data_IF_691692909248
#
_entry.id   IF_691692909248
#
_cell.length_a   1.000
_cell.length_b   1.000
_cell.length_c   1.000
_cell.angle_alpha   90.00
_cell.angle_beta   90.00
_cell.angle_gamma   90.00
#
_symmetry.space_group_name_H-M   'P 1'
#
loop_
_entity.id
_entity.type
_entity.pdbx_description
1 polymer ?
#
# COMPACT_ATOMS: atom_id res chain seq x y z
N UNK A 1 10.50 -12.13 12.08
CA UNK A 1 10.22 -11.42 10.78
C UNK A 1 8.45 -11.36 10.54
N UNK A 2 8.07 -10.00 10.27
CA UNK A 2 6.56 -10.05 10.26
C UNK A 2 6.08 -10.81 8.61
N UNK A 3 6.55 -10.52 7.64
CA UNK A 3 6.40 -10.37 6.54
C UNK A 3 7.51 -11.23 5.88
N UNK A 4 7.45 -12.46 5.08
CA UNK A 4 8.48 -13.19 4.63
C UNK A 4 7.78 -13.73 2.96
N UNK A 5 8.53 -13.50 2.04
CA UNK A 5 8.22 -13.77 0.77
C UNK A 5 9.34 -14.35 -0.02
N UNK A 6 8.93 -15.27 -0.68
CA UNK A 6 10.01 -15.92 -1.59
C UNK A 6 9.53 -16.61 -2.85
N UNK A 7 10.39 -16.33 -3.75
CA UNK A 7 10.26 -16.31 -5.47
C UNK A 7 8.64 -16.20 -5.65
N UNK A 8 8.07 -14.99 -5.14
CA UNK A 8 7.18 -14.26 -5.48
C UNK A 8 7.13 -13.61 -6.65
N UNK A 9 6.15 -14.11 -7.72
CA UNK A 9 5.60 -13.80 -9.26
C UNK A 9 4.49 -13.45 -9.19
N UNK A 10 3.91 -12.35 -9.52
CA UNK A 10 2.91 -11.83 -9.58
C UNK A 10 2.42 -11.64 -11.69
N UNK A 11 1.16 -12.40 -11.88
CA UNK A 11 0.88 -12.00 -13.37
C UNK A 11 -0.74 -11.74 -13.29
N UNK A 12 -0.75 -11.12 -14.15
CA UNK A 12 -2.53 -10.61 -14.96
C UNK A 12 -2.68 -10.88 -16.24
N UNK A 13 -3.45 -11.72 -16.53
CA UNK A 13 -2.98 -12.00 -17.88
C UNK A 13 -2.03 -12.09 -18.92
N UNK A 14 -1.80 -11.77 -19.17
CA UNK A 14 -0.31 -11.71 -20.74
C UNK A 14 0.55 -11.22 -19.95
N UNK A 15 0.16 -10.12 -18.92
CA UNK A 15 1.33 -9.29 -18.25
C UNK A 15 2.23 -9.58 -17.06
N UNK A 16 3.09 -10.23 -16.89
CA UNK A 16 4.07 -10.07 -15.49
C UNK A 16 4.32 -8.82 -15.10
N UNK A 17 3.08 -8.79 -13.99
CA UNK A 17 3.84 -7.34 -12.83
C UNK A 17 5.07 -7.88 -11.90
N UNK A 18 5.43 -8.72 -11.46
CA UNK A 18 6.66 -8.91 -10.76
C UNK A 18 6.93 -10.45 -11.35
N UNK A 19 8.55 -10.24 -11.64
CA UNK A 19 9.31 -11.51 -11.61
C UNK A 19 9.40 -11.90 -10.37
N UNK A 20 10.24 -13.46 -10.37
CA UNK A 20 10.21 -13.90 -8.71
C UNK A 20 11.15 -12.99 -7.97
N UNK A 21 10.56 -13.01 -7.13
CA UNK A 21 11.31 -11.73 -6.34
C UNK A 21 11.62 -12.54 -4.65
N UNK A 22 12.26 -12.33 -4.05
CA UNK A 22 12.35 -12.57 -2.38
C UNK A 22 12.53 -10.96 -1.44
N UNK A 23 11.65 -10.95 -0.51
CA UNK A 23 11.72 -9.90 0.50
C UNK A 23 11.34 -10.09 1.83
N UNK A 24 11.47 -9.24 2.65
CA UNK A 24 11.08 -9.20 4.14
C UNK A 24 10.86 -8.03 4.63
N UNK A 25 10.10 -8.30 5.01
CA UNK A 25 9.46 -6.94 5.92
C UNK A 25 9.84 -7.32 7.77
N UNK A 26 10.66 -6.57 8.58
CA UNK A 26 11.11 -6.66 9.77
C UNK A 26 10.47 -6.36 10.74
N UNK A 27 10.26 -5.98 12.21
CA UNK A 27 9.54 -5.13 12.82
C UNK A 27 10.28 -4.08 12.44
N UNK A 28 10.07 -2.70 13.15
CA UNK A 28 10.83 -1.39 13.08
C UNK A 28 11.33 -1.13 11.23
N UNK A 29 10.92 -1.77 10.13
CA UNK A 29 11.16 -1.55 8.77
C UNK A 29 9.62 -0.44 8.71
N UNK A 30 10.21 0.83 8.41
CA UNK A 30 9.60 1.73 7.72
C UNK A 30 9.71 2.21 6.33
N UNK A 31 8.58 1.27 5.21
CA UNK A 31 8.83 0.83 3.85
C UNK A 31 8.05 1.69 2.77
N UNK A 32 8.44 2.66 2.31
CA UNK A 32 7.01 2.78 1.54
C UNK A 32 7.60 2.46 -0.33
N UNK A 33 6.50 1.91 -0.44
CA UNK A 33 6.16 1.22 -1.71
C UNK A 33 6.02 2.36 -2.98
N UNK A 34 6.83 2.51 -3.99
CA UNK A 34 6.34 3.78 -4.94
C UNK A 34 6.80 2.80 -6.08
N UNK A 35 6.24 3.56 -7.23
CA UNK A 35 5.99 3.16 -8.58
C UNK A 35 4.92 3.93 -9.57
N UNK A 36 4.99 4.25 -10.56
CA UNK A 36 4.16 4.46 -11.55
C UNK A 36 2.22 3.91 -11.64
N UNK A 37 1.43 5.08 -11.61
CA UNK A 37 -0.02 4.06 -11.52
C UNK A 37 0.38 3.28 -12.44
N UNK A 38 -0.80 1.97 -12.49
CA UNK A 38 -0.86 0.81 -12.64
C UNK A 38 0.53 -0.28 -12.73
N UNK A 39 1.64 0.21 -11.97
CA UNK A 39 2.67 -0.26 -11.72
C UNK A 39 2.41 -1.89 -10.85
N UNK A 40 1.51 -2.18 -10.42
CA UNK A 40 1.06 -2.93 -9.57
C UNK A 40 1.65 -3.29 -7.76
N UNK A 41 1.18 -1.82 -7.34
CA UNK A 41 1.24 -1.78 -6.04
C UNK A 41 0.64 -2.30 -5.11
N UNK A 42 -0.83 -2.01 -5.34
CA UNK A 42 -1.80 -2.60 -4.89
C UNK A 42 -2.02 -4.18 -5.28
N UNK A 43 -1.80 -4.76 -5.98
CA UNK A 43 -1.70 -5.89 -6.45
C UNK A 43 -1.08 -6.56 -5.95
N UNK A 44 0.42 -6.44 -5.24
CA UNK A 44 1.17 -6.60 -4.67
C UNK A 44 0.86 -6.75 -2.96
N UNK A 45 0.24 -5.46 -2.84
CA UNK A 45 -0.47 -5.85 -1.22
C UNK A 45 -1.13 -6.39 -0.81
N UNK A 46 -2.35 -6.73 -1.97
CA UNK A 46 -3.72 -7.67 -2.02
C UNK A 46 -3.02 -9.32 -1.87
N UNK A 47 -1.95 -9.59 -2.84
CA UNK A 47 -0.95 -10.63 -2.67
C UNK A 47 -0.84 -11.11 -1.71
N UNK A 48 -0.13 -10.07 -0.84
CA UNK A 48 0.74 -10.02 0.49
C UNK A 48 -0.41 -10.25 1.93
N UNK A 49 -1.66 -9.64 1.53
CA UNK A 49 -2.42 -9.78 2.50
C UNK A 49 -3.20 -11.24 2.46
N UNK A 50 -2.81 -12.11 1.15
CA UNK A 50 -3.84 -13.10 0.75
C UNK A 50 -5.57 -12.73 -0.14
N UNK A 51 -5.36 -11.59 -0.43
CA UNK A 51 -6.75 -11.16 -0.75
C UNK A 51 -6.63 -11.76 -2.24
N UNK A 52 -5.44 -12.13 -3.03
CA UNK A 52 -5.22 -12.73 -4.28
C UNK A 52 -4.35 -13.63 -3.87
N UNK A 53 -4.56 -14.45 -5.08
CA UNK A 53 -3.23 -15.55 -4.82
C UNK A 53 -1.77 -15.09 -5.94
N UNK A 54 -0.84 -15.26 -5.62
CA UNK A 54 0.28 -15.37 -6.15
C UNK A 54 0.44 -16.38 -7.70
N UNK A 55 1.05 -16.07 -8.45
CA UNK A 55 1.16 -16.98 -9.73
C UNK A 55 1.87 -17.85 -9.49
N UNK A 56 3.59 -17.44 -8.83
CA UNK A 56 4.60 -18.54 -7.98
C UNK A 56 4.98 -17.94 -6.94
N UNK A 57 5.31 -18.94 -5.87
CA UNK A 57 6.08 -18.46 -4.88
C UNK A 57 4.86 -18.79 -3.68
N UNK A 58 5.65 -17.94 -2.39
CA UNK A 58 5.37 -18.24 -1.05
C UNK A 58 5.44 -16.54 0.18
N UNK A 59 3.98 -16.63 0.16
CA UNK A 59 3.87 -15.52 1.22
C UNK A 59 3.78 -16.07 2.49
N UNK A 60 4.49 -15.86 3.86
CA UNK A 60 4.10 -16.19 5.11
C UNK A 60 4.02 -14.85 5.88
N UNK A 61 2.78 -14.45 7.00
CA UNK A 61 2.65 -13.60 7.72
C UNK A 61 2.80 -13.93 9.16
N UNK A 62 3.74 -13.30 9.85
CA UNK A 62 3.60 -13.57 11.10
C UNK A 62 3.27 -12.83 12.04
N UNK A 63 2.41 -13.32 12.84
CA UNK A 63 1.73 -12.31 13.80
C UNK A 63 0.46 -11.29 13.29
N UNK A 64 -0.01 -10.58 13.79
CA UNK A 64 -1.35 -9.71 13.33
C UNK A 64 -0.94 -8.37 12.40
N UNK A 65 -1.46 -8.74 11.25
CA UNK A 65 -1.43 -7.74 10.42
C UNK A 65 -2.46 -6.39 9.97
N UNK A 66 -2.62 -5.81 10.05
CA UNK A 66 -3.56 -4.74 9.47
C UNK A 66 -3.48 -4.25 8.28
N UNK A 67 -4.26 -4.15 7.77
CA UNK A 67 -4.32 -3.74 6.40
C UNK A 67 -5.47 -2.98 5.70
N UNK A 68 -5.44 -1.66 4.98
CA UNK A 68 -5.96 -0.74 4.45
C UNK A 68 -6.27 -0.97 3.15
N UNK A 69 -6.55 -0.95 2.27
CA UNK A 69 -7.13 -1.40 0.89
C UNK A 69 -7.42 0.14 0.31
N UNK A 70 -6.99 -0.12 -0.60
CA UNK A 70 -7.67 1.48 -1.77
C UNK A 70 -9.03 1.53 -1.48
N UNK A 71 -9.39 0.64 -2.17
CA UNK A 71 -11.14 0.72 -2.01
C UNK A 71 -11.69 -0.04 -0.19
N UNK A 72 -12.81 0.30 0.61
CA UNK A 72 -13.17 -0.27 1.27
C UNK A 72 -14.77 -0.93 1.11
N UNK A 73 -14.50 -2.67 0.79
CA UNK A 73 -15.48 -2.91 0.68
C UNK A 73 -16.34 -3.91 1.58
N UNK A 74 -17.63 -3.67 1.56
CA UNK A 74 -18.17 -4.52 2.49
C UNK A 74 -18.03 -4.51 4.23
N UNK A 75 -18.31 -3.70 4.91
CA UNK A 75 -18.67 -3.44 6.28
C UNK A 75 -20.19 -3.68 6.04
N UNK A 76 -20.97 -4.16 7.08
CA UNK A 76 -22.30 -4.35 7.67
C UNK A 76 -22.86 -3.14 7.65
N UNK A 77 -24.00 -2.57 6.96
CA UNK A 77 -24.02 -0.84 6.66
C UNK A 77 -24.93 -1.02 7.91
N UNK A 78 -25.72 -1.72 8.55
CA UNK A 78 -26.57 -1.59 9.67
C UNK A 78 -25.30 -1.28 11.22
N UNK A 79 -24.12 -1.81 11.09
CA UNK A 79 -22.94 -1.91 12.15
C UNK A 79 -23.06 -0.48 12.46
N UNK A 80 -22.75 -0.08 13.63
CA UNK A 80 -22.40 1.43 14.14
C UNK A 80 -20.84 1.49 13.57
N UNK A 81 -20.18 2.36 13.72
CA UNK A 81 -18.69 3.14 13.69
C UNK A 81 -18.40 2.76 14.73
N UNK A 82 -18.42 3.15 16.13
CA UNK A 82 -18.00 2.38 16.94
C UNK A 82 -17.81 0.60 17.21
N UNK A 83 -19.01 0.11 16.97
CA UNK A 83 -18.77 -1.10 16.49
C UNK A 83 -17.90 -1.76 15.96
N UNK A 84 -17.93 -0.72 14.86
CA UNK A 84 -16.65 -1.51 13.50
C UNK A 84 -15.21 -1.05 14.25
N UNK A 85 -14.83 -0.10 14.91
CA UNK A 85 -13.82 0.07 15.03
C UNK A 85 -13.38 -0.97 16.47
N UNK A 86 -14.44 -1.20 17.30
CA UNK A 86 -14.17 -2.28 18.36
C UNK A 86 -14.00 -3.51 17.85
N UNK A 87 -14.18 -4.21 16.66
CA UNK A 87 -14.21 -5.28 16.10
C UNK A 87 -12.72 -5.80 15.67
N UNK A 88 -11.76 -4.42 15.77
CA UNK A 88 -10.47 -4.82 15.08
C UNK A 88 -9.39 -5.47 16.02
N UNK A 89 -9.98 -5.47 17.44
CA UNK A 89 -10.04 -5.99 19.02
C UNK A 89 -10.60 -7.69 18.99
N UNK A 90 -11.41 -7.56 18.58
CA UNK A 90 -12.30 -8.71 18.77
C UNK A 90 -13.56 -8.49 20.60
N UNK A 91 -13.35 -7.37 20.82
CA UNK A 91 -13.73 -7.23 22.11
C UNK A 91 -14.81 -7.63 22.21
N UNK A 92 -15.97 -7.30 21.25
CA UNK A 92 -17.46 -7.76 20.84
C UNK A 92 -17.63 -9.23 21.96
N UNK A 93 -16.64 -10.15 20.69
CA UNK A 93 -16.08 -11.56 21.04
C UNK A 93 -16.23 -12.24 22.06
N UNK A 94 -14.95 -11.04 23.29
CA UNK A 94 -14.30 -11.60 24.38
C UNK A 94 -15.57 -11.27 25.30
N UNK A 95 -16.27 -9.97 25.22
CA UNK A 95 -17.58 -10.16 26.17
C UNK A 95 -18.78 -11.11 26.36
N UNK A 96 -19.15 -11.56 24.73
CA UNK A 96 -19.62 -12.56 24.24
C UNK A 96 -19.37 -13.99 25.63
N UNK A 97 -18.01 -13.73 25.06
CA UNK A 97 -16.81 -14.95 26.35
C UNK A 97 -17.17 -15.23 27.85
N UNK A 98 -17.37 -13.94 28.00
CA UNK A 98 -17.10 -13.65 29.76
C UNK A 98 -18.88 -13.54 29.77
N UNK A 99 -19.80 -12.98 29.06
CA UNK A 99 -21.27 -13.30 29.60
C UNK A 99 -21.94 -14.70 29.37
N UNK A 100 -21.46 -15.33 28.27
CA UNK A 100 -21.30 -17.24 28.05
C UNK A 100 -20.66 -17.85 29.72
N UNK A 101 -19.33 -17.25 29.53
CA UNK A 101 -18.85 -18.22 30.77
C UNK A 101 -19.83 -17.80 32.34
N UNK A 102 -20.25 -16.67 32.36
CA UNK A 102 -20.90 -15.85 33.67
C UNK A 102 -21.91 -16.83 34.10
N UNK A 103 -23.23 -17.23 33.17
CA UNK A 103 -23.72 -17.56 32.94
C UNK A 103 -23.63 -19.19 33.25
N UNK A 104 -22.59 -20.13 32.93
CA UNK A 104 -22.24 -21.52 33.03
C UNK A 104 -21.62 -21.78 34.33
N UNK A 105 -21.09 -20.31 35.02
CA UNK A 105 -21.38 -20.11 36.49
C UNK A 105 -22.37 -20.43 37.50
N UNK A 106 -23.45 -20.25 36.97
CA UNK A 106 -24.39 -20.32 37.67
C UNK A 106 -25.21 -22.02 37.90
N UNK A 107 -24.48 -22.92 36.70
CA UNK A 107 -25.01 -24.13 36.63
C UNK A 107 -24.77 -24.85 37.67
N UNK A 108 -25.61 -26.46 38.27
CA UNK A 108 -25.66 -26.69 39.63
C UNK A 108 -24.51 -27.85 39.71
N UNK A 109 -23.67 -28.33 38.44
CA UNK A 109 -22.86 -29.44 38.31
C UNK A 109 -21.56 -28.39 38.72
N UNK A 110 -20.81 -29.32 39.53
CA UNK A 110 -19.59 -28.23 40.05
C UNK A 110 -18.42 -28.39 38.98
N UNK A 111 -18.38 -29.65 38.18
CA UNK A 111 -17.63 -29.48 37.01
C UNK A 111 -17.97 -29.02 35.74
N UNK A 112 -18.98 -28.45 35.77
CA UNK A 112 -19.42 -27.57 34.71
C UNK A 112 -19.16 -25.22 35.15
N UNK A 113 -19.12 -25.28 36.48
CA UNK A 113 -18.75 -24.49 37.07
C UNK A 113 -17.48 -23.86 37.40
N UNK A 114 -16.23 -25.02 37.44
CA UNK A 114 -15.29 -25.43 37.66
C UNK A 114 -14.53 -24.61 36.41
N UNK A 115 -15.27 -25.18 35.34
CA UNK A 115 -14.75 -25.07 34.11
C UNK A 115 -14.97 -23.75 33.40
N UNK A 116 -15.99 -23.43 33.72
CA UNK A 116 -16.63 -21.69 33.75
C UNK A 116 -15.87 -21.15 34.40
N UNK A 117 -15.45 -21.08 35.39
CA UNK A 117 -14.51 -20.18 36.16
C UNK A 117 -13.24 -20.18 35.31
N UNK A 118 -12.89 -21.21 34.96
CA UNK A 118 -11.18 -21.17 34.18
C UNK A 118 -11.59 -20.23 32.90
N UNK A 119 -12.62 -20.48 32.22
CA UNK A 119 -12.97 -20.01 30.72
C UNK A 119 -13.33 -18.20 31.18
N UNK A 120 -14.09 -17.95 31.95
CA UNK A 120 -14.07 -16.34 33.05
C UNK A 120 -12.56 -15.67 32.86
N UNK A 121 -11.75 -16.49 33.37
CA UNK A 121 -10.31 -15.76 34.03
C UNK A 121 -10.07 -15.52 32.62
N UNK A 122 -9.77 -16.50 31.59
CA UNK A 122 -8.92 -16.33 30.69
C UNK A 122 -9.77 -15.17 29.66
N UNK A 123 -10.97 -15.19 29.68
CA UNK A 123 -11.84 -14.41 28.79
C UNK A 123 -11.63 -13.01 29.42
N UNK A 124 -11.19 -12.54 30.74
CA UNK A 124 -10.95 -11.40 31.28
C UNK A 124 -9.36 -11.09 31.38
N UNK A 125 -8.62 -11.59 31.10
CA UNK A 125 -7.17 -11.53 30.96
C UNK A 125 -7.25 -11.33 29.41
N UNK A 126 -8.08 -11.67 28.52
CA UNK A 126 -8.12 -11.46 26.70
C UNK A 126 -8.57 -10.14 26.88
N UNK A 127 -9.74 -9.60 27.30
CA UNK A 127 -10.64 -8.46 27.58
C UNK A 127 -9.39 -7.19 28.33
N UNK A 128 -8.89 -7.85 29.35
CA UNK A 128 -7.50 -6.61 29.43
C UNK A 128 -6.69 -6.34 28.16
N UNK A 129 -6.01 -7.29 27.97
CA UNK A 129 -5.18 -6.99 26.66
C UNK A 129 -5.58 -6.74 25.61
N UNK A 130 -7.12 -6.67 25.39
CA UNK A 130 -7.45 -5.84 24.22
C UNK A 130 -7.78 -4.55 24.64
N UNK A 131 -7.40 -4.08 25.31
CA UNK A 131 -7.69 -2.75 26.57
C UNK A 131 -8.75 -2.49 27.11
N UNK A 132 -9.67 -3.45 27.88
CA UNK A 132 -11.17 -3.63 28.71
C UNK A 132 -11.63 -2.64 28.61
N UNK A 133 -11.94 -1.86 29.73
CA UNK A 133 -13.06 -0.69 29.59
C UNK A 133 -12.79 0.60 28.94
N UNK A 134 -10.79 0.84 29.16
CA UNK A 134 -10.88 1.85 28.22
C UNK A 134 -10.70 1.95 26.77
N UNK A 135 -10.94 0.72 25.70
CA UNK A 135 -11.12 0.65 24.70
C UNK A 135 -11.64 1.22 23.77
N UNK A 136 -12.51 1.55 24.27
CA UNK A 136 -14.01 2.59 23.48
C UNK A 136 -13.50 4.07 24.01
N UNK A 137 -13.01 4.54 24.75
CA UNK A 137 -12.76 5.90 24.66
C UNK A 137 -11.07 5.92 23.68
N UNK A 138 -10.37 5.22 23.79
CA UNK A 138 -9.15 5.11 23.00
C UNK A 138 -9.78 4.74 22.10
N UNK A 139 -10.85 4.26 21.24
CA UNK A 139 -11.07 4.16 19.67
C UNK A 139 -11.82 5.71 19.48
N UNK A 140 -13.10 6.17 20.23
CA UNK A 140 -13.08 7.57 20.12
C UNK A 140 -12.58 8.32 20.18
N UNK A 141 -10.90 8.47 21.08
CA UNK A 141 -9.61 9.24 20.81
C UNK A 141 -9.24 9.04 19.43
N UNK A 142 -8.99 7.89 18.98
CA UNK A 142 -8.26 7.75 17.66
C UNK A 142 -9.47 8.44 16.58
N UNK A 143 -10.69 8.63 16.62
CA UNK A 143 -11.41 8.63 15.53
C UNK A 143 -11.68 10.11 15.45
N UNK A 144 -11.72 10.88 16.56
CA UNK A 144 -11.53 12.45 16.53
C UNK A 144 -9.92 12.84 16.28
N UNK A 145 -8.98 12.03 16.20
CA UNK A 145 -8.10 12.37 15.27
C UNK A 145 -7.67 12.59 14.27
N UNK A 146 -8.57 12.03 13.63
CA UNK A 146 -8.76 11.99 12.27
C UNK A 146 -10.06 12.47 11.72
N UNK A 147 -9.98 13.42 12.91
CA UNK A 147 -11.39 14.59 12.10
C UNK A 147 -12.81 14.12 11.87
N UNK A 148 -12.99 13.20 12.99
CA UNK A 148 -14.54 12.43 13.08
C UNK A 148 -14.99 13.15 14.57
N UNK A 149 -16.23 13.69 14.69
CA UNK A 149 -16.51 13.79 15.63
C UNK A 149 -17.49 12.57 16.42
N UNK A 150 -17.44 12.58 17.96
CA UNK A 150 -18.15 11.56 18.21
C UNK A 150 -19.52 11.23 18.13
N UNK A 151 -20.12 12.03 17.38
CA UNK A 151 -21.74 11.50 17.21
C UNK A 151 -21.68 10.76 15.68
N UNK A 152 -20.11 10.67 15.13
CA UNK A 152 -19.91 9.90 14.00
C UNK A 152 -19.89 8.67 14.72
N UNK A 153 -19.40 8.63 15.76
CA UNK A 153 -19.16 6.96 16.14
C UNK A 153 -20.51 6.31 16.49
N UNK A 154 -21.53 7.06 16.82
CA UNK A 154 -23.11 6.09 17.35
C UNK A 154 -23.76 5.84 15.45
N UNK A 155 -22.89 6.65 14.52
CA UNK A 155 -24.36 6.42 13.31
C UNK A 155 -23.37 4.86 12.72
N UNK A 156 -24.67 4.48 12.08
CA UNK A 156 -24.51 3.51 10.87
C UNK A 156 -23.84 3.64 9.91
N UNK A 157 -23.04 2.67 9.70
CA UNK A 157 -21.58 2.64 8.58
C UNK A 157 -22.70 3.12 6.72
N UNK A 158 -23.50 2.54 6.95
CA UNK A 158 -24.38 2.83 5.69
C UNK A 158 -24.67 4.37 5.60
N UNK A 159 -25.41 5.09 6.40
CA UNK A 159 -25.41 6.62 6.74
C UNK A 159 -24.20 7.95 6.47
N UNK A 160 -23.05 6.73 6.67
CA UNK A 160 -21.46 7.72 6.75
C UNK A 160 -21.55 8.03 5.10
N UNK A 161 -20.68 9.40 4.73
CA UNK A 161 -20.24 9.21 3.55
C UNK A 161 -18.49 8.78 3.13
N UNK A 162 -18.51 8.77 2.26
CA UNK A 162 -17.34 7.54 1.51
C UNK A 162 -15.76 7.94 2.56
N UNK A 163 -15.68 9.30 2.69
CA UNK A 163 -14.68 10.01 3.23
C UNK A 163 -14.28 9.26 4.90
N UNK A 164 -15.82 9.70 5.33
CA UNK A 164 -15.74 9.59 7.06
C UNK A 164 -15.91 7.44 6.56
N UNK A 165 -16.37 6.92 5.89
CA UNK A 165 -16.46 5.49 6.55
C UNK A 165 -14.52 4.90 6.14
N UNK A 166 -13.76 5.53 5.16
CA UNK A 166 -12.52 5.58 4.92
C UNK A 166 -11.80 5.86 6.04
N UNK A 167 -12.15 6.63 6.72
CA UNK A 167 -11.35 7.43 7.89
C UNK A 167 -12.17 6.15 9.02
N UNK A 168 -12.77 6.02 8.85
CA UNK A 168 -13.23 4.90 10.18
C UNK A 168 -12.14 3.39 10.08
N UNK A 169 -12.31 3.02 9.27
CA UNK A 169 -11.23 1.56 8.94
C UNK A 169 -10.16 2.30 8.68
N UNK A 170 -9.63 3.40 8.48
CA UNK A 170 -7.77 3.66 8.65
C UNK A 170 -7.92 3.68 10.76
N UNK A 171 -8.87 4.38 11.06
CA UNK A 171 -8.69 4.02 13.01
C UNK A 171 -8.78 2.94 13.48
N UNK A 172 -9.50 2.28 12.97
CA UNK A 172 -9.96 0.32 13.22
C UNK A 172 -8.67 0.03 13.05
N UNK A 173 -7.82 -0.25 11.51
CA UNK A 173 -6.50 -0.64 11.16
C UNK A 173 -5.79 0.35 12.33
N UNK A 174 -5.48 1.08 12.89
CA UNK A 174 -4.39 1.63 13.48
C UNK A 174 -4.79 1.30 15.35
N UNK A 175 -6.24 1.30 15.75
CA UNK A 175 -6.48 0.53 16.72
C UNK A 175 -6.21 -0.75 17.39
N UNK A 176 -6.35 -1.38 15.56
CA UNK A 176 -5.92 -3.16 15.79
C UNK A 176 -4.99 -3.42 16.58
N UNK A 177 -3.78 -3.01 16.72
CA UNK A 177 -2.60 -3.40 17.70
C UNK A 177 -2.02 -4.35 16.69
N UNK A 178 -2.43 -4.08 15.52
CA UNK A 178 -1.35 -5.17 14.15
C UNK A 178 0.31 -5.05 14.82
N UNK A 179 0.37 -6.06 14.60
CA UNK A 179 2.67 -6.05 14.82
C UNK A 179 2.69 -5.36 13.11
N UNK A 180 1.83 -5.65 12.34
CA UNK A 180 2.59 -5.07 10.55
C UNK A 180 1.35 -4.29 9.94
N UNK A 181 1.61 -2.99 9.43
CA UNK A 181 0.71 -2.19 8.88
C UNK A 181 0.73 -2.29 7.30
N UNK A 182 0.19 -2.57 6.37
CA UNK A 182 -0.04 -2.29 4.82
C UNK A 182 -0.95 -1.21 4.77
N UNK A 183 -0.93 0.01 4.19
CA UNK A 183 -1.30 1.08 4.19
C UNK A 183 -1.35 1.87 2.82
N UNK A 184 -2.66 1.02 2.20
CA UNK A 184 -2.83 2.06 0.38
C UNK A 184 -3.47 3.43 0.27
N UNK A 185 -2.69 4.39 -0.06
CA UNK A 185 -3.05 5.37 0.13
C UNK A 185 -4.01 5.99 1.47
N UNK A 186 -3.09 6.14 2.55
CA UNK A 186 -3.75 6.16 4.18
C UNK A 186 -4.35 7.75 4.39
N UNK A 187 -3.48 8.88 3.07
CA UNK A 187 -3.85 10.39 3.65
C UNK A 187 -5.16 10.64 2.66
N UNK A 188 -5.72 9.85 1.53
CA UNK A 188 -6.59 9.98 0.86
C UNK A 188 -7.60 10.47 2.16
N UNK A 189 -8.38 11.47 1.59
CA UNK A 189 -9.98 12.10 2.30
C UNK A 189 -9.64 12.69 4.01
N UNK A 190 -8.14 12.71 4.00
CA UNK A 190 -8.03 13.48 5.37
C UNK A 190 -7.57 14.65 4.92
N UNK A 191 -7.99 15.29 6.33
CA UNK A 191 -7.48 17.20 6.56
C UNK A 191 -6.06 17.16 6.84
N UNK A 192 -5.55 18.24 7.13
CA UNK A 192 -4.10 18.98 7.65
C UNK A 192 -4.13 18.34 8.88
N UNK A 193 -4.75 18.28 9.34
CA UNK A 193 -4.67 18.23 11.22
C UNK A 193 -4.91 16.73 10.85
N UNK A 194 -5.36 15.51 10.48
CA UNK A 194 -5.67 14.21 10.34
C UNK A 194 -4.35 13.82 9.51
N UNK A 195 -3.86 14.33 8.96
CA UNK A 195 -2.20 14.00 8.32
C UNK A 195 -1.17 14.36 9.32
N UNK A 196 -1.34 15.41 9.72
CA UNK A 196 -0.25 15.87 10.94
C UNK A 196 0.15 14.51 12.02
N UNK A 197 -0.80 14.47 12.61
CA UNK A 197 -1.71 12.65 13.48
C UNK A 197 -0.75 11.66 12.94
N UNK A 198 -1.15 11.70 11.47
CA UNK A 198 -1.04 10.12 11.34
C UNK A 198 0.43 10.49 10.98
N UNK A 199 0.95 11.20 10.60
CA UNK A 199 2.41 11.39 10.55
C UNK A 199 2.96 11.06 12.04
N UNK A 200 2.79 11.82 12.90
CA UNK A 200 3.01 11.46 14.54
C UNK A 200 2.69 10.01 15.12
N UNK A 201 1.83 9.44 14.56
CA UNK A 201 1.43 7.85 14.96
C UNK A 201 2.38 7.20 14.18
N UNK A 202 2.44 7.43 12.88
CA UNK A 202 3.54 6.34 12.40
C UNK A 202 5.11 6.40 12.52
N UNK A 203 5.42 7.32 12.67
CA UNK A 203 7.07 7.77 13.72
C UNK A 203 6.91 7.02 14.47
N UNK A 204 6.08 7.12 15.90
CA UNK A 204 5.87 6.73 16.81
C UNK A 204 5.78 4.80 16.74
N UNK A 205 5.13 4.06 15.51
CA UNK A 205 4.89 2.76 15.62
C UNK A 205 6.06 2.09 15.75
N UNK A 206 6.53 1.07 16.21
CA UNK A 206 7.16 0.03 16.74
C UNK A 206 7.36 -1.47 15.78
N UNK A 207 6.29 -1.28 14.91
CA UNK A 207 5.97 -2.58 14.20
C UNK A 207 6.39 -1.96 12.99
N UNK A 208 6.06 -3.25 12.20
CA UNK A 208 7.05 -2.84 10.50
C UNK A 208 5.89 -2.21 9.65
N UNK A 209 5.81 -1.45 8.70
CA UNK A 209 4.77 -1.43 7.88
C UNK A 209 5.08 -1.06 6.61
N UNK A 210 4.46 -1.28 5.78
CA UNK A 210 4.79 -0.71 4.16
C UNK A 210 3.73 -0.11 3.83
N UNK A 211 3.80 1.58 3.17
CA UNK A 211 2.51 2.50 2.64
C UNK A 211 3.21 2.40 1.61
N UNK A 212 1.94 2.83 1.09
CA UNK A 212 1.85 3.09 -0.65
C UNK A 212 1.18 4.69 -0.51
N UNK A 213 1.99 5.74 -0.70
CA UNK A 213 1.27 7.46 -0.65
C UNK A 213 2.06 8.06 -1.86
N UNK A 214 1.17 8.79 -2.18
CA UNK A 214 1.60 9.88 -3.61
C UNK A 214 1.98 11.40 -2.50
N UNK A 215 2.01 11.58 -1.34
CA UNK A 215 2.51 12.11 -0.51
C UNK A 215 4.07 12.24 -0.49
N UNK A 216 4.77 13.42 -1.24
CA UNK A 216 6.38 13.31 -0.62
C UNK A 216 6.41 13.28 1.20
N UNK A 217 5.77 14.67 1.40
CA UNK A 217 6.04 15.00 3.08
C UNK A 217 5.79 13.36 3.78
N UNK A 218 5.04 12.63 3.79
CA UNK A 218 4.13 11.62 4.65
C UNK A 218 5.94 10.61 4.57
N UNK A 219 5.68 10.00 3.12
CA UNK A 219 7.11 9.97 3.24
C UNK A 219 8.48 10.25 3.55
N UNK A 220 9.00 11.26 3.16
CA UNK A 220 9.84 12.08 4.08
C UNK A 220 10.03 11.84 5.30
N UNK A 221 9.16 12.01 6.25
CA UNK A 221 9.00 11.94 7.84
C UNK A 221 8.78 10.57 8.09
N UNK A 222 7.97 9.36 7.42
CA UNK A 222 8.21 8.27 8.34
C UNK A 222 8.86 7.07 7.63
N UNK A 223 9.68 7.18 6.78
CA UNK A 223 9.96 5.89 6.02
C UNK A 223 11.24 5.70 5.90
N UNK A 224 12.20 4.49 6.70
CA UNK A 224 13.55 3.86 6.65
C UNK A 224 13.73 3.51 5.33
N UNK A 225 13.09 2.83 4.26
CA UNK A 225 13.16 2.12 3.37
C UNK A 225 12.33 2.81 2.44
N UNK A 226 12.69 2.82 0.81
CA UNK A 226 11.94 2.39 -0.35
C UNK A 226 12.01 1.17 -1.24
N UNK A 227 10.46 1.05 -1.47
CA UNK A 227 10.72 -0.20 -2.52
C UNK A 227 9.95 0.42 -4.00
N UNK A 228 10.91 0.58 -4.55
CA UNK A 228 10.57 1.05 -6.20
C UNK A 228 10.14 -0.53 -6.75
N UNK A 229 8.63 -0.34 -7.58
CA UNK A 229 8.36 -1.08 -7.69
C UNK A 229 8.62 -0.42 -9.70
N UNK A 230 9.18 -1.20 -10.54
CA UNK A 230 9.37 -0.96 -12.27
C UNK A 230 8.39 -1.24 -12.81
N UNK A 231 6.86 -1.08 -13.34
CA UNK A 231 6.47 -1.33 -14.08
C UNK A 231 7.00 -2.17 -15.57
N UNK A 232 8.14 -1.57 -15.96
CA UNK A 232 8.42 -2.37 -17.50
C UNK A 232 9.37 -3.55 -17.19
N UNK A 233 10.01 -3.42 -15.92
CA UNK A 233 10.53 -4.59 -15.62
C UNK A 233 10.13 -5.71 -14.57
N UNK A 234 8.79 -5.35 -14.68
CA UNK A 234 8.42 -6.10 -13.47
C UNK A 234 9.16 -6.44 -12.16
N UNK A 235 9.86 -6.10 -11.48
CA UNK A 235 10.97 -6.15 -10.99
C UNK A 235 11.05 -4.62 -9.45
N UNK A 236 11.06 -4.98 -8.01
CA UNK A 236 11.62 -4.10 -7.01
C UNK A 236 12.83 -3.90 -7.03
N UNK A 237 12.82 -2.44 -6.94
CA UNK A 237 14.56 -2.23 -6.77
C UNK A 237 14.04 -1.71 -4.79
N UNK A 238 15.06 -2.56 -4.48
CA UNK A 238 14.84 -2.43 -2.75
C UNK A 238 16.27 -1.25 -2.15
N UNK A 239 15.73 -0.12 -1.69
CA UNK A 239 16.33 0.61 -0.87
C UNK A 239 16.42 0.89 0.38
N UNK A 240 17.37 0.50 1.24
CA UNK A 240 17.45 0.68 2.66
C UNK A 240 17.87 2.42 3.05
N UNK A 241 17.10 3.15 2.00
CA UNK A 241 17.39 4.89 2.74
C UNK A 241 15.98 5.57 3.04
N UNK A 242 16.07 6.49 3.40
CA UNK A 242 14.79 7.25 3.54
C UNK A 242 14.28 8.33 2.37
N UNK A 243 13.32 9.17 2.51
CA UNK A 243 12.89 9.26 1.16
C UNK A 243 13.77 10.45 0.24
N UNK A 244 14.50 11.61 0.93
CA UNK A 244 15.61 11.94 -0.16
C UNK A 244 16.30 11.59 -0.18
N UNK A 245 17.01 10.41 0.34
CA UNK A 245 18.41 9.90 0.12
C UNK A 245 18.09 9.30 -1.44
N UNK A 246 17.22 8.48 -1.04
CA UNK A 246 16.60 7.32 -2.18
C UNK A 246 16.12 8.42 -3.22
N UNK A 247 15.61 9.54 -3.52
CA UNK A 247 15.64 10.45 -4.50
C UNK A 247 16.68 10.69 -5.51
N UNK A 248 17.74 11.02 -4.55
CA UNK A 248 19.19 11.28 -5.02
C UNK A 248 19.94 9.85 -5.73
N UNK A 249 19.53 8.66 -5.02
CA UNK A 249 20.03 7.67 -5.55
C UNK A 249 19.60 6.77 -7.12
N UNK A 250 18.37 7.17 -6.82
CA UNK A 250 17.68 6.86 -8.41
C UNK A 250 18.08 7.79 -9.72
N UNK A 251 18.40 9.13 -9.32
CA UNK A 251 18.79 9.61 -10.53
C UNK A 251 20.20 9.17 -10.67
N UNK A 252 21.34 9.01 -9.79
CA UNK A 252 22.65 8.32 -10.09
C UNK A 252 22.55 6.76 -11.00
N UNK A 253 21.58 6.13 -10.26
CA UNK A 253 21.34 4.78 -10.75
C UNK A 253 20.64 5.01 -12.04
N UNK A 254 19.76 6.01 -12.59
CA UNK A 254 19.29 5.81 -13.51
C UNK A 254 20.07 6.42 -15.23
N UNK A 255 21.01 7.29 -14.25
CA UNK A 255 22.16 7.84 -15.48
C UNK A 255 23.04 6.67 -15.56
N UNK A 256 23.20 5.96 -14.38
CA UNK A 256 24.24 4.67 -15.16
C UNK A 256 23.72 3.90 -15.87
N UNK A 257 22.39 3.02 -15.65
CA UNK A 257 21.66 2.31 -16.37
C UNK A 257 21.96 3.41 -18.00
N UNK A 258 21.37 4.12 -18.36
CA UNK A 258 21.47 5.36 -19.44
C UNK A 258 22.99 5.20 -19.82
N UNK A 259 23.90 5.33 -19.10
CA UNK A 259 25.30 5.39 -20.15
C UNK A 259 25.84 3.44 -20.53
N UNK A 260 25.41 3.18 -19.13
CA UNK A 260 25.50 1.09 -19.51
C UNK A 260 24.86 0.62 -21.04
N UNK A 261 23.92 1.47 -21.15
CA UNK A 261 23.21 1.27 -22.31
C UNK A 261 23.50 1.52 -23.61
N UNK A 262 23.67 3.10 -23.56
CA UNK A 262 24.48 3.50 -24.39
C UNK A 262 25.84 2.98 -24.61
N UNK A 263 27.00 2.22 -24.20
CA UNK A 263 27.87 1.47 -24.30
C UNK A 263 27.51 0.08 -25.13
N UNK A 264 27.04 -0.19 -24.45
CA UNK A 264 26.00 -1.64 -24.97
C UNK A 264 25.70 -1.05 -26.52
N UNK A 265 24.66 -0.93 -26.55
CA UNK A 265 24.25 -0.37 -28.04
C UNK A 265 25.74 -0.11 -29.05
N UNK A 266 26.47 1.12 -28.31
CA UNK A 266 27.77 0.83 -29.64
C UNK A 266 28.29 -0.49 -29.77
N UNK A 267 28.42 -1.45 -28.52
CA UNK A 267 29.09 -2.33 -28.81
C UNK A 267 28.56 -3.31 -29.62
N UNK A 268 27.35 -3.18 -29.77
CA UNK A 268 26.63 -4.14 -30.26
C UNK A 268 26.40 -3.89 -31.72
N UNK A 269 26.23 -2.30 -31.98
CA UNK A 269 26.44 -1.96 -33.25
C UNK A 269 27.64 -1.96 -33.96
N UNK A 270 28.82 -2.01 -33.06
CA UNK A 270 29.65 -2.26 -33.57
C UNK A 270 29.75 -4.05 -34.38
N UNK A 271 29.75 -4.94 -33.78
CA UNK A 271 29.48 -6.27 -33.70
C UNK A 271 28.75 -6.51 -34.75
N UNK A 272 27.49 -6.03 -34.65
CA UNK A 272 26.80 -6.02 -36.27
C UNK A 272 27.51 -5.64 -37.45
N UNK A 273 28.05 -4.55 -37.34
CA UNK A 273 28.76 -3.99 -39.13
C UNK A 273 30.14 -4.77 -39.09
N UNK A 274 30.30 -5.65 -38.19
CA UNK A 274 31.65 -6.93 -38.23
C UNK A 274 31.20 -8.04 -38.89
N UNK A 275 29.94 -8.40 -38.30
CA UNK A 275 29.24 -9.10 -38.50
C UNK A 275 28.92 -9.70 -40.35
N UNK A 276 28.49 -7.91 -40.65
CA UNK A 276 27.67 -7.99 -42.25
C UNK A 276 28.80 -7.75 -42.93
N UNK A 277 30.18 -7.41 -42.83
CA UNK A 277 31.27 -7.25 -43.55
C UNK A 277 32.14 -8.38 -43.58
N UNK A 278 31.69 -9.50 -42.34
CA UNK A 278 32.23 -10.89 -42.68
C UNK A 278 31.54 -11.74 -43.74
N UNK A 279 30.18 -11.84 -43.55
CA UNK A 279 28.96 -12.49 -44.22
C UNK A 279 29.65 -12.47 -45.71
N UNK A 280 30.18 -11.19 -46.04
CA UNK A 280 30.42 -11.17 -47.91
C UNK A 280 31.38 -11.68 -48.12
N UNK A 281 32.02 -13.04 -47.15
CA UNK A 281 33.22 -13.72 -47.37
C UNK A 281 32.64 -15.42 -46.51
N UNK A 282 32.26 -16.22 -47.89
CA UNK A 282 31.82 -17.55 -47.88
C UNK A 282 32.13 -18.66 -46.63
N UNK A 283 33.80 -18.48 -46.35
CA UNK A 283 34.58 -19.14 -45.26
C UNK A 283 34.11 -18.54 -44.01
N UNK A 284 33.64 -17.42 -43.95
CA UNK A 284 33.44 -16.81 -42.27
C UNK A 284 32.10 -16.67 -42.10
N UNK A 285 31.12 -17.33 -42.72
CA UNK A 285 29.66 -17.04 -42.74
C UNK A 285 29.23 -17.31 -41.02
N UNK A 286 30.25 -18.68 -40.18
CA UNK A 286 29.54 -18.97 -38.85
C UNK A 286 30.04 -18.05 -37.98
N UNK A 287 31.63 -16.97 -38.32
CA UNK A 287 32.16 -16.22 -37.39
C UNK A 287 31.64 -15.24 -37.50
N UNK A 288 30.50 -14.57 -38.89
CA UNK A 288 29.42 -13.44 -38.85
C UNK A 288 28.21 -13.67 -38.21
N UNK A 289 27.22 -14.41 -37.99
CA UNK A 289 26.56 -15.34 -37.29
C UNK A 289 26.86 -15.35 -36.11
N UNK A 290 27.52 -16.07 -35.25
CA UNK A 290 28.22 -15.46 -34.03
C UNK A 290 28.71 -14.59 -33.49
N UNK A 291 28.90 -13.44 -34.46
CA UNK A 291 28.80 -11.98 -33.94
C UNK A 291 27.52 -11.17 -33.89
N UNK A 292 27.09 -11.44 -34.71
CA UNK A 292 25.26 -10.99 -34.88
C UNK A 292 24.24 -11.46 -33.60
N UNK A 293 24.89 -12.84 -33.69
CA UNK A 293 24.12 -13.62 -32.54
C UNK A 293 24.55 -12.59 -30.80
N UNK A 294 25.54 -12.78 -30.60
CA UNK A 294 26.09 -11.77 -29.56
C UNK A 294 25.90 -10.55 -29.69
N UNK A 295 25.79 -9.51 -30.58
CA UNK A 295 24.87 -8.09 -30.82
C UNK A 295 23.81 -8.15 -30.49
N UNK A 296 22.77 -8.94 -30.96
CA UNK A 296 21.28 -9.29 -30.25
C UNK A 296 21.57 -9.83 -29.19
N UNK A 297 22.19 -10.60 -28.68
CA UNK A 297 22.30 -11.10 -27.25
C UNK A 297 22.32 -10.00 -25.99
N UNK A 298 23.39 -9.20 -26.44
CA UNK A 298 23.80 -7.90 -25.96
C UNK A 298 22.07 -6.65 -25.85
N UNK A 299 21.72 -6.73 -26.83
CA UNK A 299 20.51 -5.92 -27.19
C UNK A 299 19.38 -6.12 -26.48
N UNK A 300 19.19 -7.68 -26.30
CA UNK A 300 18.34 -8.48 -25.39
C UNK A 300 18.49 -7.92 -24.06
N UNK A 301 19.77 -7.84 -23.68
CA UNK A 301 20.31 -7.93 -22.20
C UNK A 301 20.19 -6.43 -21.73
N UNK A 302 19.84 -5.76 -22.78
CA UNK A 302 19.62 -3.83 -22.39
C UNK A 302 18.35 -3.06 -22.71
N UNK A 303 18.03 -4.02 -23.56
CA UNK A 303 16.48 -3.82 -24.22
C UNK A 303 15.06 -3.81 -22.69
N UNK A 304 15.42 -4.82 -21.70
CA UNK A 304 14.60 -4.67 -20.84
C UNK A 304 14.37 -3.04 -20.02
N UNK A 305 15.63 -2.36 -20.16
CA UNK A 305 15.35 -0.91 -19.67
C UNK A 305 15.05 0.21 -20.47
N UNK A 306 13.53 0.45 -20.35
CA UNK A 306 12.67 1.77 -20.33
C UNK A 306 12.98 2.28 -21.89
N UNK A 307 11.69 2.18 -22.79
CA UNK A 307 11.47 2.74 -24.13
C UNK A 307 11.14 4.14 -22.54
N UNK A 308 11.69 4.86 -23.13
CA UNK A 308 11.18 6.30 -22.33
C UNK A 308 9.75 6.53 -22.71
N UNK A 309 8.75 6.48 -22.25
CA UNK A 309 7.26 6.91 -22.46
C UNK A 309 7.87 8.13 -23.32
N UNK A 310 7.04 8.32 -23.87
CA UNK A 310 6.68 9.75 -25.12
C UNK A 310 5.77 10.11 -24.07
N UNK A 311 6.16 11.76 -23.52
CA UNK A 311 5.46 12.13 -22.99
C UNK A 311 4.67 13.27 -23.70
N UNK A 312 3.48 13.71 -23.95
CA UNK A 312 2.38 13.77 -24.54
C UNK A 312 2.85 15.19 -24.92
N UNK A 313 3.30 16.03 -25.63
CA UNK A 313 3.43 17.51 -25.55
C UNK A 313 2.24 18.04 -25.84
N UNK A 314 1.42 18.49 -25.06
CA UNK A 314 0.12 18.64 -25.02
C UNK A 314 0.12 20.74 -24.86
N UNK A 315 0.14 20.80 -26.38
CA UNK A 315 0.40 22.35 -26.21
C UNK A 315 -1.11 23.14 -26.86
N UNK A 316 -1.56 23.54 -25.62
CA UNK A 316 -2.53 24.41 -25.77
C UNK A 316 -2.65 25.10 -26.54
N UNK A 317 -3.87 25.55 -27.23
CA UNK A 317 -3.93 26.80 -27.91
C UNK A 317 -3.75 27.97 -27.67
N UNK A 318 -3.05 29.18 -28.59
CA UNK A 318 -3.15 30.13 -28.07
C UNK A 318 -4.48 31.01 -27.63
N UNK A 319 -4.53 31.62 -26.79
CA UNK A 319 -5.93 31.87 -25.71
C UNK A 319 -6.36 33.01 -26.96
N UNK A 320 -7.64 32.68 -26.85
CA UNK A 320 -8.27 34.26 -27.90
C UNK A 320 -7.72 35.39 -27.43
N UNK A 321 -7.43 36.36 -28.07
CA UNK A 321 -7.18 37.50 -27.55
C UNK A 321 -8.37 37.82 -26.53
N UNK A 322 -8.17 38.40 -25.41
CA UNK A 322 -9.07 38.70 -24.14
C UNK A 322 -8.80 39.87 -24.10
N UNK A 323 -9.59 40.96 -23.58
CA UNK A 323 -9.69 42.44 -22.94
C UNK A 323 -9.17 42.05 -21.59
N UNK A 324 -8.89 43.35 -20.96
CA UNK A 324 -8.08 43.47 -19.68
C UNK A 324 -8.39 42.65 -18.42
N UNK A 325 -10.11 42.35 -18.84
CA UNK A 325 -10.74 41.23 -17.36
C UNK A 325 -11.32 40.25 -18.11
N UNK A 326 -10.47 39.25 -18.21
CA UNK A 326 -11.05 37.92 -18.68
C UNK A 326 -12.56 37.41 -18.40
N UNK A 327 -12.75 37.36 -17.33
CA UNK A 327 -13.82 37.49 -16.66
C UNK A 327 -14.29 38.37 -15.48
N UNK A 328 -15.61 38.63 -15.73
CA UNK A 328 -16.09 39.71 -14.97
C UNK A 328 -17.22 38.86 -14.36
N UNK A 329 -17.40 38.67 -12.86
CA UNK A 329 -18.05 38.30 -12.30
C UNK A 329 -19.07 38.95 -11.27
N UNK A 330 -20.34 39.37 -11.47
CA UNK A 330 -21.13 39.96 -10.74
C UNK A 330 -22.14 39.57 -10.22
N UNK A 331 -22.48 39.58 -8.64
CA UNK A 331 -23.41 39.35 -7.77
C UNK A 331 -23.66 37.30 -7.74
N UNK A 332 -22.98 36.94 -7.97
CA UNK A 332 -23.20 35.69 -8.25
C UNK A 332 -23.21 34.94 -6.74
N UNK A 333 -24.42 34.39 -6.74
CA UNK A 333 -25.19 34.01 -5.78
C UNK A 333 -25.03 32.46 -5.96
N UNK A 334 -24.70 31.22 -4.95
CA UNK A 334 -25.21 29.30 -5.45
C UNK A 334 -25.60 29.21 -4.03
N UNK A 335 -26.96 29.21 -4.14
CA UNK A 335 -27.51 28.25 -3.39
C UNK A 335 -27.72 26.93 -3.30
N UNK A 336 -27.47 25.93 -2.26
CA UNK A 336 -27.54 24.53 -2.65
C UNK A 336 -29.10 24.33 -2.08
N UNK A 337 -30.06 23.89 -2.89
CA UNK A 337 -31.67 22.82 -2.29
C UNK A 337 -30.89 22.38 -1.10
N UNK A 338 -31.05 22.07 -0.02
CA UNK A 338 -31.50 21.22 1.20
C UNK A 338 -32.54 20.69 0.58
N UNK A 339 -32.34 19.38 0.03
CA UNK A 339 -33.70 17.97 -0.49
C UNK A 339 -34.30 18.41 1.19
N UNK A 340 -35.08 18.51 1.31
CA UNK A 340 -35.95 18.28 2.76
C UNK A 340 -36.61 16.98 2.43
N UNK A 341 -36.50 15.86 2.97
CA UNK A 341 -37.07 14.55 2.54
C UNK A 341 -38.63 14.91 3.83
N UNK A 342 -39.49 15.32 2.84
CA UNK A 342 -41.05 14.84 3.19
C UNK A 342 -40.95 13.24 3.22
#
# INVERSE_FOLDING_TARGET
MAIEVQGLEIQIGARTLLHPTNFHVAKGDKIGLVGRNGAGKTTLTRVITGDMLPTAGKVRVSGKLGYLPQDTHASDPTQTALDRMMSARDIATIINRIRKAEKDMTDPDPDVMSKAMTRYDKAMQDFDKAGGYAAQSEAISMAASLGLPQEVMEQQLGTLSGGQRRRIELARILFSNADTLILDEPTNHLDADSIEWLRGYLKKYEGGFLVISHSTELLDEVVNKVWHLDAQLGQIDMYSLGWKAYLHQRVVDEERRRREREVAEKKADRLMKQGIRLHAKATKAVAAQNMMRRAEKLLENTSEAQKAEKVADIRFPEPAPCGRTPIMAKDISKAYRSEEHT
#
